data_IF_038298838193
#
_entry.id   IF_038298838193
#
_cell.length_a   1.000
_cell.length_b   1.000
_cell.length_c   1.000
_cell.angle_alpha   90.00
_cell.angle_beta   90.00
_cell.angle_gamma   90.00
#
_symmetry.space_group_name_H-M   'P 1'
#
loop_
_entity.id
_entity.type
_entity.pdbx_description
1 polymer ?
#
# COMPACT_ATOMS: atom_id res chain seq x y z
N UNK A 1 -13.38 -3.23 7.13
CA UNK A 1 -14.64 -4.36 6.20
C UNK A 1 -14.08 -4.78 5.45
N UNK A 2 -14.11 -6.10 4.82
CA UNK A 2 -12.94 -6.89 3.64
C UNK A 2 -13.87 -6.28 2.03
N UNK A 3 -14.39 -5.20 1.96
CA UNK A 3 -14.86 -4.91 0.72
C UNK A 3 -14.54 -3.46 0.61
N UNK A 4 -13.84 -3.06 1.69
CA UNK A 4 -13.75 -1.47 1.47
C UNK A 4 -12.48 -1.11 0.17
N UNK A 5 -12.81 0.52 0.16
CA UNK A 5 -11.77 0.76 -1.21
C UNK A 5 -10.40 1.27 -0.17
N UNK A 6 -10.38 0.76 1.03
CA UNK A 6 -9.41 1.34 2.03
C UNK A 6 -8.88 0.45 3.10
N UNK A 7 -8.36 0.32 3.72
CA UNK A 7 -8.35 -0.32 4.91
C UNK A 7 -7.85 0.88 6.11
N UNK A 8 -7.75 0.66 7.13
CA UNK A 8 -7.57 1.96 7.95
C UNK A 8 -6.07 1.93 8.19
N UNK A 9 -5.22 0.96 8.36
CA UNK A 9 -3.73 1.02 8.93
C UNK A 9 -3.01 -0.58 8.05
N UNK A 10 -3.10 -0.60 6.73
CA UNK A 10 -2.07 -1.98 6.10
C UNK A 10 -1.02 -2.42 6.98
N UNK A 11 -0.23 -2.25 8.51
CA UNK A 11 0.55 -2.40 9.14
C UNK A 11 -0.49 -3.72 10.09
N UNK A 12 -1.38 -3.50 10.35
CA UNK A 12 -2.44 -3.85 10.94
C UNK A 12 -2.45 -5.58 10.74
N UNK A 13 -2.61 -6.53 11.65
CA UNK A 13 -1.85 -7.79 11.29
C UNK A 13 -3.15 -8.63 10.31
N UNK A 14 -4.30 -8.00 10.72
CA UNK A 14 -5.95 -8.38 10.14
C UNK A 14 -5.64 -7.98 8.96
N UNK A 15 -4.89 -7.20 8.51
CA UNK A 15 -4.79 -6.82 6.55
C UNK A 15 -3.28 -7.74 6.40
N UNK A 16 -2.85 -8.34 7.47
CA UNK A 16 -1.31 -9.01 6.11
C UNK A 16 -1.96 -9.43 5.16
N UNK A 17 -3.09 -10.48 5.04
CA UNK A 17 -3.57 -11.27 3.96
C UNK A 17 -3.82 -10.18 2.48
N UNK A 18 -4.67 -8.98 2.42
CA UNK A 18 -4.97 -8.24 1.99
C UNK A 18 -3.48 -7.35 1.68
N UNK A 19 -2.07 -6.83 2.07
CA UNK A 19 -1.18 -6.30 1.81
C UNK A 19 -0.33 -7.26 1.22
N UNK A 20 -0.22 -8.41 1.45
CA UNK A 20 0.57 -9.44 0.51
C UNK A 20 -0.59 -9.83 -0.76
N UNK A 21 -1.99 -9.77 -0.89
CA UNK A 21 -1.97 -10.11 -2.51
C UNK A 21 -1.83 -9.04 -3.13
N UNK A 22 -2.11 -7.41 -2.82
CA UNK A 22 -1.39 -6.61 -3.32
C UNK A 22 -0.07 -6.54 -3.92
N UNK A 23 0.66 -7.01 -2.80
CA UNK A 23 2.17 -6.88 -3.24
C UNK A 23 2.28 -8.47 -3.86
N UNK A 24 1.58 -9.31 -4.27
CA UNK A 24 1.79 -10.04 -5.36
C UNK A 24 1.45 -9.80 -6.73
N UNK A 25 0.65 -8.64 -6.62
CA UNK A 25 0.01 -7.86 -7.86
C UNK A 25 1.05 -7.01 -8.54
N UNK A 26 1.33 -6.26 -7.60
CA UNK A 26 2.77 -5.85 -8.16
C UNK A 26 4.02 -6.43 -8.70
N UNK A 27 4.19 -7.35 -8.24
CA UNK A 27 5.38 -8.73 -8.26
C UNK A 27 4.63 -8.73 -10.17
N UNK A 28 3.53 -8.82 -10.34
CA UNK A 28 2.77 -9.35 -11.40
C UNK A 28 3.23 -8.17 -12.07
N UNK A 29 3.07 -7.14 -12.14
CA UNK A 29 3.68 -5.88 -12.72
C UNK A 29 4.77 -5.25 -13.17
N UNK A 30 5.66 -6.03 -12.26
CA UNK A 30 7.15 -5.88 -12.35
C UNK A 30 7.82 -6.54 -12.98
N UNK A 31 7.10 -8.12 -13.33
CA UNK A 31 7.77 -8.94 -14.07
C UNK A 31 7.27 -8.34 -15.50
N UNK A 32 6.24 -8.49 -15.91
CA UNK A 32 5.61 -7.79 -17.24
C UNK A 32 6.82 -6.29 -17.86
N UNK A 33 6.92 -5.36 -16.58
CA UNK A 33 7.63 -4.31 -16.88
C UNK A 33 9.19 -4.74 -17.47
N UNK A 34 9.45 -5.52 -16.94
CA UNK A 34 10.92 -6.05 -16.58
C UNK A 34 10.79 -7.03 -17.80
N UNK A 35 10.04 -7.88 -18.34
CA UNK A 35 10.31 -8.44 -19.70
C UNK A 35 10.10 -7.11 -20.91
N UNK A 36 9.74 -6.04 -20.17
CA UNK A 36 9.56 -4.90 -21.58
C UNK A 36 10.33 -4.13 -21.97
N UNK A 37 11.73 -4.44 -20.49
CA UNK A 37 12.71 -3.39 -20.71
C UNK A 37 12.49 -2.05 -19.98
N UNK A 38 11.57 -1.97 -19.21
CA UNK A 38 11.09 -0.80 -18.56
C UNK A 38 12.06 -0.43 -17.61
N UNK A 39 12.78 1.07 -17.29
CA UNK A 39 14.23 1.33 -17.06
C UNK A 39 13.51 2.03 -15.56
N UNK A 40 12.17 1.95 -15.37
CA UNK A 40 11.78 3.02 -14.13
C UNK A 40 10.16 2.68 -14.09
N UNK A 41 9.48 1.80 -12.71
CA UNK A 41 8.49 1.65 -12.25
C UNK A 41 8.14 2.81 -11.06
N UNK A 42 6.91 3.83 -11.63
CA UNK A 42 6.67 4.45 -10.86
C UNK A 42 5.16 4.25 -9.99
N UNK A 43 5.29 4.63 -8.65
CA UNK A 43 4.65 3.95 -7.55
C UNK A 43 4.38 4.89 -6.88
N UNK A 44 3.03 5.37 -6.56
CA UNK A 44 2.10 6.79 -5.50
C UNK A 44 1.47 5.48 -4.66
N UNK A 45 1.52 5.67 -3.35
CA UNK A 45 0.91 4.79 -2.28
C UNK A 45 -0.12 6.20 -2.14
N UNK A 46 -1.32 6.02 -2.22
CA UNK A 46 -2.58 6.58 -1.92
C UNK A 46 -3.21 5.96 -0.84
N UNK A 47 -3.05 6.81 0.38
CA UNK A 47 -4.02 6.94 1.40
C UNK A 47 -4.52 8.52 1.23
N UNK A 48 -5.77 8.78 1.23
CA UNK A 48 -6.29 10.07 1.24
C UNK A 48 -7.31 11.14 1.98
N UNK A 49 -7.50 12.28 2.65
CA UNK A 49 -7.95 12.73 3.59
C UNK A 49 -9.58 12.43 3.36
N UNK A 50 -10.22 13.80 3.24
CA UNK A 50 -11.61 13.53 3.09
C UNK A 50 -12.52 12.32 2.98
N UNK A 51 -12.04 11.66 4.18
CA UNK A 51 -13.26 10.01 4.47
C UNK A 51 -12.79 9.20 3.85
N UNK A 52 -11.52 8.92 3.18
CA UNK A 52 -10.70 7.88 2.56
C UNK A 52 -10.28 6.85 4.09
N UNK A 53 -9.67 8.02 4.76
CA UNK A 53 -8.90 7.50 5.75
C UNK A 53 -10.02 7.42 6.90
N UNK A 54 -10.52 6.11 7.66
CA UNK A 54 -11.34 5.83 8.41
C UNK A 54 -11.38 6.68 9.77
N UNK A 55 -12.26 7.37 10.06
CA UNK A 55 -12.39 8.77 11.15
C UNK A 55 -13.35 7.55 12.22
N UNK A 56 -13.10 7.79 13.62
CA UNK A 56 -14.15 7.54 15.05
C UNK A 56 -15.06 8.09 14.79
N UNK A 57 -16.34 7.37 15.00
CA UNK A 57 -17.50 7.79 15.30
C UNK A 57 -18.03 8.91 15.91
N UNK A 58 -18.53 9.81 15.34
CA UNK A 58 -18.86 11.15 15.78
C UNK A 58 -18.02 12.45 16.16
N UNK A 59 -16.76 11.81 16.77
CA UNK A 59 -15.48 12.94 16.67
C UNK A 59 -15.00 13.03 15.24
N UNK A 60 -14.99 12.25 14.39
CA UNK A 60 -14.21 12.82 13.08
C UNK A 60 -12.66 12.55 13.09
N UNK A 61 -11.85 11.56 14.00
CA UNK A 61 -10.74 11.99 14.53
C UNK A 61 -10.36 10.66 13.88
N UNK A 62 -9.09 10.71 12.67
CA UNK A 62 -8.61 9.90 12.10
C UNK A 62 -8.24 8.59 12.29
N UNK A 63 -8.22 7.53 12.10
CA UNK A 63 -7.85 6.20 13.26
C UNK A 63 -6.33 5.99 13.08
N UNK A 64 -5.38 6.74 11.99
CA UNK A 64 -3.76 6.74 11.94
C UNK A 64 -3.74 7.64 11.13
N UNK A 65 -2.61 8.26 11.18
CA UNK A 65 -1.46 9.40 10.72
C UNK A 65 -1.73 9.24 9.69
N UNK A 66 -2.05 10.27 8.88
CA UNK A 66 -2.03 9.97 7.35
C UNK A 66 -0.61 10.44 6.59
N UNK A 67 0.32 11.10 6.72
CA UNK A 67 1.29 11.01 6.67
C UNK A 67 2.14 9.94 6.73
N UNK A 68 2.51 9.40 8.13
CA UNK A 68 3.12 8.41 8.43
C UNK A 68 2.66 7.27 8.01
N UNK A 69 1.45 6.96 7.42
CA UNK A 69 0.95 6.17 6.90
C UNK A 69 1.47 5.94 5.22
N UNK A 70 1.53 7.14 4.70
CA UNK A 70 1.69 6.94 3.29
C UNK A 70 3.44 7.18 3.22
N UNK A 71 4.24 7.92 4.43
CA UNK A 71 5.18 7.65 4.13
C UNK A 71 6.19 6.05 3.92
N UNK A 72 5.21 5.19 5.49
CA UNK A 72 5.10 3.61 5.77
C UNK A 72 5.94 3.13 3.81
N UNK A 73 3.73 3.19 3.41
CA UNK A 73 4.26 2.54 2.57
C UNK A 73 4.99 2.67 1.54
N UNK A 74 5.20 3.95 1.17
CA UNK A 74 6.35 4.03 0.17
C UNK A 74 7.91 3.34 0.34
N UNK A 75 7.71 3.01 2.02
CA UNK A 75 8.98 2.93 1.97
C UNK A 75 9.13 1.07 1.92
N UNK A 76 8.19 0.97 2.48
CA UNK A 76 7.53 -1.11 2.63
C UNK A 76 7.95 -1.20 0.79
N UNK A 77 7.12 -0.49 -0.13
CA UNK A 77 6.89 -0.85 -0.96
C UNK A 77 8.10 -0.61 -2.36
N UNK A 78 9.19 0.40 -1.56
CA UNK A 78 10.40 0.38 -2.44
C UNK A 78 11.37 -0.99 -1.59
N UNK A 79 11.55 -1.73 -0.42
CA UNK A 79 11.96 -2.59 -0.11
C UNK A 79 11.21 -3.61 -0.53
N UNK A 80 10.33 -3.95 -0.83
CA UNK A 80 9.70 -4.83 -1.08
C UNK A 80 10.20 -5.21 -3.13
N UNK A 81 10.21 -3.84 -3.53
CA UNK A 81 10.90 -3.89 -5.16
C UNK A 81 12.41 -4.36 -5.01
N UNK A 82 13.19 -3.76 -3.86
CA UNK A 82 14.84 -4.47 -3.86
C UNK A 82 14.49 -5.70 -3.60
N UNK A 83 13.95 -6.68 -2.38
CA UNK A 83 13.82 -8.08 -2.20
C UNK A 83 13.77 -8.34 -3.92
N UNK A 84 12.34 -8.29 -4.27
CA UNK A 84 12.02 -8.44 -5.67
C UNK A 84 13.13 -8.84 -7.05
N UNK A 85 13.83 -7.81 -6.66
CA UNK A 85 15.02 -7.83 -8.06
C UNK A 85 16.02 -8.20 -7.58
N UNK A 86 16.62 -9.12 -6.00
CA UNK A 86 17.35 -10.38 -6.07
C UNK A 86 16.96 -11.52 -5.94
N UNK A 87 15.74 -11.73 -6.00
CA UNK A 87 14.95 -12.95 -5.95
C UNK A 87 15.34 -13.61 -7.74
#
# INVERSE_FOLDING_TARGET
YDQGPQVPDPRAPEYEYALRAHQRWWQIIWRSQSERQFKITPMTPEFGPDGYLHEAPFSREPVADLWQLNQWMAREEKQHYERFCKD
#
